data_IF_069534962140
#
_entry.id   IF_069534962140
#
_cell.length_a   1.000
_cell.length_b   1.000
_cell.length_c   1.000
_cell.angle_alpha   90.00
_cell.angle_beta   90.00
_cell.angle_gamma   90.00
#
_symmetry.space_group_name_H-M   'P 1'
#
loop_
_entity.id
_entity.type
_entity.pdbx_description
1 polymer ?
#
# COMPACT_ATOMS: atom_id res chain seq x y z
N UNK A 1 -19.06 -8.06 -7.34
CA UNK A 1 -18.00 -8.87 -6.60
C UNK A 1 -16.46 -8.62 -7.19
N UNK A 2 -16.37 -8.11 -8.43
CA UNK A 2 -15.45 -7.71 -8.50
C UNK A 2 -14.44 -6.43 -7.92
N UNK A 3 -15.34 -5.53 -7.95
CA UNK A 3 -14.90 -4.45 -6.30
C UNK A 3 -14.31 -5.27 -5.01
N UNK A 4 -15.02 -6.29 -4.93
CA UNK A 4 -14.21 -6.48 -3.56
C UNK A 4 -12.82 -7.66 -3.95
N UNK A 5 -12.69 -8.30 -5.12
CA UNK A 5 -11.85 -8.95 -5.06
C UNK A 5 -10.44 -8.10 -5.20
N UNK A 6 -10.78 -6.70 -6.15
CA UNK A 6 -9.92 -5.52 -6.12
C UNK A 6 -9.55 -5.22 -4.74
N UNK A 7 -10.27 -4.92 -3.92
CA UNK A 7 -9.85 -4.04 -2.34
C UNK A 7 -8.94 -5.96 -2.04
N UNK A 8 -9.26 -6.82 -1.73
CA UNK A 8 -8.23 -7.71 -1.26
C UNK A 8 -6.81 -7.45 -1.92
N UNK A 9 -7.06 -7.84 -3.10
CA UNK A 9 -5.80 -7.80 -4.10
C UNK A 9 -4.97 -6.53 -3.45
N UNK A 10 -5.29 -5.40 -3.32
CA UNK A 10 -4.63 -3.90 -3.40
C UNK A 10 -4.25 -4.47 -1.37
N UNK A 11 -4.90 -4.53 -0.80
CA UNK A 11 -5.01 -4.88 0.94
C UNK A 11 -3.23 -5.81 0.79
N UNK A 12 -3.97 -7.06 0.06
CA UNK A 12 -2.27 -8.11 0.00
C UNK A 12 -0.73 -6.73 -0.63
N UNK A 13 -1.28 -6.60 -1.85
CA UNK A 13 -0.02 -5.48 -2.32
C UNK A 13 0.54 -4.74 -1.38
N UNK A 14 -0.54 -3.78 -0.76
CA UNK A 14 -0.14 -3.06 0.60
C UNK A 14 0.69 -3.74 1.08
N UNK A 15 0.32 -4.88 2.20
CA UNK A 15 1.26 -5.19 3.16
C UNK A 15 2.14 -6.42 2.93
N UNK A 16 2.54 -6.13 1.67
CA UNK A 16 3.54 -7.25 1.06
C UNK A 16 4.62 -6.23 0.18
N UNK A 17 4.30 -5.04 -0.40
CA UNK A 17 5.28 -4.08 -0.61
C UNK A 17 5.98 -3.10 0.55
N UNK A 18 4.57 -3.16 1.75
CA UNK A 18 5.02 -2.37 3.00
C UNK A 18 6.26 -3.02 3.14
N UNK A 19 6.20 -4.68 3.47
CA UNK A 19 6.80 -5.71 4.24
C UNK A 19 8.38 -6.09 3.72
N UNK A 20 8.21 -6.25 2.21
CA UNK A 20 9.17 -6.32 1.35
C UNK A 20 10.32 -4.89 1.80
N UNK A 21 9.83 -3.74 1.45
CA UNK A 21 10.26 -2.39 1.64
C UNK A 21 10.96 -2.50 3.01
N UNK A 22 10.63 -2.30 4.25
CA UNK A 22 10.53 -2.64 5.25
C UNK A 22 12.26 -3.23 5.48
N UNK A 23 12.05 -4.40 5.19
CA UNK A 23 13.22 -5.93 4.87
C UNK A 23 14.33 -5.43 4.19
N UNK A 24 14.20 -4.73 3.25
CA UNK A 24 14.99 -4.79 2.30
C UNK A 24 15.80 -3.61 2.09
N UNK A 25 15.31 -2.54 2.61
CA UNK A 25 15.51 -0.71 2.51
C UNK A 25 15.54 -0.60 4.27
N UNK A 26 16.40 -1.10 5.52
CA UNK A 26 16.74 -0.40 6.23
C UNK A 26 15.49 0.08 6.79
N UNK A 27 14.16 -0.37 6.98
CA UNK A 27 13.35 -0.19 8.00
C UNK A 27 12.50 0.68 7.51
N UNK A 28 12.35 0.86 5.97
CA UNK A 28 11.99 1.88 5.53
C UNK A 28 10.43 1.41 4.73
N UNK A 29 9.09 2.28 5.92
CA UNK A 29 8.06 1.88 5.34
C UNK A 29 7.22 2.92 4.11
N UNK A 30 7.16 1.89 3.25
CA UNK A 30 6.51 2.36 1.67
C UNK A 30 5.19 3.16 1.46
N UNK A 31 4.25 2.23 2.43
CA UNK A 31 2.59 2.01 2.51
C UNK A 31 2.41 2.61 3.95
N UNK A 32 3.16 2.59 5.03
CA UNK A 32 3.32 3.32 6.22
C UNK A 32 4.09 4.33 6.24
N UNK A 33 3.86 5.17 5.62
CA UNK A 33 4.57 6.46 5.61
C UNK A 33 4.87 7.14 6.55
N UNK A 34 4.16 7.72 7.74
CA UNK A 34 4.10 8.39 9.22
C UNK A 34 4.76 6.79 10.25
N UNK A 35 4.60 5.81 9.85
CA UNK A 35 5.64 4.94 10.75
C UNK A 35 7.12 4.88 10.60
N UNK A 36 7.98 5.89 9.58
CA UNK A 36 8.94 5.97 9.13
C UNK A 36 9.19 7.26 10.32
N UNK A 37 8.13 7.96 10.64
CA UNK A 37 9.10 8.28 11.96
C UNK A 37 9.00 7.90 12.91
N UNK A 38 8.46 6.86 13.85
CA UNK A 38 8.71 6.21 14.72
C UNK A 38 10.37 4.97 14.06
N UNK A 39 10.50 4.65 12.73
CA UNK A 39 12.15 4.18 12.64
C UNK A 39 12.94 5.26 12.60
N UNK A 40 12.70 6.49 12.35
CA UNK A 40 13.58 7.68 12.42
C UNK A 40 13.96 7.82 13.66
N UNK A 41 13.16 8.13 14.69
CA UNK A 41 13.55 8.07 16.04
C UNK A 41 14.14 7.29 16.59
N UNK A 42 14.18 6.03 16.17
CA UNK A 42 14.58 4.90 16.46
C UNK A 42 16.64 4.56 15.66
N UNK A 43 16.39 5.16 14.32
CA UNK A 43 17.44 5.62 14.05
C UNK A 43 18.40 6.33 14.20
N UNK A 44 17.73 7.85 14.77
CA UNK A 44 18.59 8.79 15.51
C UNK A 44 19.07 8.08 17.27
N UNK A 45 18.20 7.22 17.90
CA UNK A 45 19.30 6.74 19.02
C UNK A 45 20.12 5.78 18.94
N UNK A 46 19.72 5.13 18.25
CA UNK A 46 20.79 3.22 17.86
C UNK A 46 22.03 3.92 16.53
N UNK A 47 21.81 5.37 16.04
CA UNK A 47 22.78 5.45 14.78
C UNK A 47 22.58 4.38 13.93
N UNK A 48 21.68 3.85 13.59
CA UNK A 48 21.17 3.19 12.58
C UNK A 48 21.23 3.85 11.30
N UNK A 49 21.08 3.78 9.93
CA UNK A 49 21.12 4.16 8.74
C UNK A 49 19.51 4.46 8.21
N UNK A 50 19.46 5.30 7.16
CA UNK A 50 18.45 5.45 6.35
C UNK A 50 17.13 6.42 7.26
N UNK A 51 18.05 7.18 7.92
CA UNK A 51 17.55 8.69 8.27
C UNK A 51 17.11 9.67 7.19
N UNK A 52 18.04 9.61 5.57
CA UNK A 52 17.37 10.84 4.96
C UNK A 52 16.35 10.01 4.13
N UNK A 53 16.18 8.71 3.88
CA UNK A 53 15.02 8.09 3.15
C UNK A 53 13.92 8.07 4.28
N UNK A 54 13.65 7.84 5.37
CA UNK A 54 12.61 7.81 6.21
C UNK A 54 11.79 9.68 6.70
N UNK A 55 12.94 10.19 6.55
CA UNK A 55 12.82 12.29 6.61
C UNK A 55 11.68 12.24 5.43
N UNK A 56 12.27 11.93 3.86
CA UNK A 56 11.90 12.36 2.89
C UNK A 56 10.47 11.73 2.40
N UNK A 57 10.64 10.30 2.76
CA UNK A 57 9.18 9.45 2.68
C UNK A 57 7.72 9.96 2.52
N UNK A 58 7.69 10.94 3.43
CA UNK A 58 6.40 11.38 3.48
C UNK A 58 5.87 12.92 2.89
N UNK A 59 7.35 13.71 2.75
CA UNK A 59 6.95 14.96 1.58
C UNK A 59 7.05 13.99 0.51
N UNK A 60 7.83 13.30 0.43
CA UNK A 60 7.42 12.58 -1.37
C UNK A 60 5.52 11.71 -1.57
N UNK A 61 5.51 11.35 -0.68
CA UNK A 61 3.87 10.12 -0.29
C UNK A 61 3.15 11.63 -0.54
N UNK A 62 3.30 12.21 0.18
CA UNK A 62 2.22 14.13 -0.24
C UNK A 62 2.82 14.42 -1.74
N UNK A 63 3.36 14.86 -2.19
CA UNK A 63 3.68 15.46 -3.61
C UNK A 63 3.07 14.23 -4.29
N UNK A 64 3.48 12.62 -3.78
CA UNK A 64 3.01 11.87 -5.22
C UNK A 64 1.18 12.20 -5.04
N UNK A 65 0.50 12.57 -4.01
CA UNK A 65 -0.74 12.58 -3.75
C UNK A 65 -1.47 13.00 -4.75
N UNK A 66 -0.63 14.60 -4.34
CA UNK A 66 -1.29 15.93 -4.93
C UNK A 66 -1.25 16.05 -6.52
N UNK A 67 -0.02 15.12 -7.24
CA UNK A 67 0.26 14.96 -8.41
C UNK A 67 -0.68 14.22 -9.21
N UNK A 68 -0.99 13.29 -8.26
CA UNK A 68 -2.35 12.02 -8.91
C UNK A 68 -3.43 12.41 -8.79
N UNK A 69 -3.72 13.45 -7.88
CA UNK A 69 -5.08 14.26 -8.03
C UNK A 69 -5.47 15.25 -8.67
N UNK A 70 -4.14 15.75 -9.11
CA UNK A 70 -4.02 16.81 -10.23
C UNK A 70 -4.41 16.22 -11.66
N UNK A 71 -3.33 15.49 -12.00
CA UNK A 71 -3.53 14.50 -13.08
C UNK A 71 -4.91 14.07 -12.88
N UNK A 72 -5.75 13.16 -12.28
CA UNK A 72 -6.51 12.41 -12.49
C UNK A 72 -7.63 13.48 -12.67
N UNK A 73 -7.74 14.80 -11.80
CA UNK A 73 -8.79 15.53 -12.15
C UNK A 73 -8.98 16.01 -13.54
N UNK A 74 -7.66 16.56 -14.30
CA UNK A 74 -7.22 16.91 -15.49
C UNK A 74 -7.29 15.79 -16.96
N UNK A 75 -7.57 14.04 -16.14
CA UNK A 75 -7.76 13.12 -17.61
C UNK A 75 -9.28 13.05 -17.14
N UNK A 76 -9.92 12.95 -16.45
CA UNK A 76 -11.51 13.16 -16.03
C UNK A 76 -11.96 14.54 -16.72
N UNK A 77 -11.93 15.26 -16.79
CA UNK A 77 -12.08 16.42 -17.80
C UNK A 77 -11.98 16.18 -19.38
N UNK A 78 -10.77 15.44 -19.50
CA UNK A 78 -10.50 14.62 -21.06
C UNK A 78 -11.37 13.62 -21.21
N UNK A 79 -12.46 13.02 -20.18
CA UNK A 79 -12.90 12.20 -20.73
C UNK A 79 -12.37 10.88 -20.78
N UNK A 80 -10.96 10.74 -20.07
CA UNK A 80 -9.98 9.69 -20.26
C UNK A 80 -10.46 8.47 -18.74
N UNK A 81 -9.68 7.15 -19.25
CA UNK A 81 -10.06 6.67 -18.07
C UNK A 81 -9.17 6.56 -17.05
N UNK A 82 -9.56 7.40 -16.10
CA UNK A 82 -8.52 8.19 -15.54
C UNK A 82 -8.15 6.90 -14.21
N UNK A 83 -9.43 6.02 -13.72
CA UNK A 83 -8.97 4.84 -12.67
C UNK A 83 -7.59 4.00 -13.26
N UNK A 84 -7.82 3.65 -14.77
CA UNK A 84 -6.81 2.34 -15.43
C UNK A 84 -5.43 3.13 -15.68
N UNK A 85 -5.45 4.66 -16.17
CA UNK A 85 -4.50 5.40 -16.52
C UNK A 85 -3.64 4.97 -14.71
N UNK A 86 -4.15 5.52 -13.95
CA UNK A 86 -3.57 5.69 -12.43
C UNK A 86 -3.33 4.38 -12.02
N UNK A 87 -4.09 3.77 -12.34
CA UNK A 87 -3.26 1.97 -12.22
C UNK A 87 -2.12 1.63 -12.72
N UNK A 88 -2.20 1.87 -14.08
CA UNK A 88 -1.69 1.48 -15.15
C UNK A 88 0.26 2.39 -14.60
N UNK A 89 0.07 3.66 -14.13
CA UNK A 89 1.10 4.13 -13.32
C UNK A 89 1.29 3.41 -12.01
N UNK A 90 0.74 3.14 -11.04
CA UNK A 90 0.97 2.36 -9.96
C UNK A 90 2.03 0.66 -10.47
N UNK A 91 1.37 0.35 -11.39
CA UNK A 91 2.01 -0.92 -11.92
C UNK A 91 3.36 -0.98 -12.83
N UNK A 92 3.90 0.10 -13.07
CA UNK A 92 5.19 0.71 -14.00
C UNK A 92 5.86 1.17 -12.99
N UNK A 93 5.17 1.90 -11.67
CA UNK A 93 6.28 2.03 -10.19
C UNK A 93 6.74 0.64 -9.73
N UNK A 94 5.60 -0.07 -9.54
CA UNK A 94 6.02 -1.28 -8.83
C UNK A 94 7.04 -2.24 -9.71
N UNK A 95 7.06 -2.30 -10.98
CA UNK A 95 8.08 -3.03 -12.04
C UNK A 95 9.30 -2.35 -12.01
N UNK A 96 9.41 -0.67 -11.67
CA UNK A 96 10.42 0.15 -11.69
C UNK A 96 11.21 -0.20 -10.15
N UNK A 97 10.13 -0.27 -9.00
CA UNK A 97 10.86 -0.77 -8.06
C UNK A 97 11.02 -1.76 -7.74
N UNK A 98 10.84 -3.21 -8.08
CA UNK A 98 11.17 -4.61 -8.60
C UNK A 98 12.54 -4.34 -9.00
N UNK A 99 12.82 -3.96 -10.55
CA UNK A 99 14.13 -3.83 -11.54
C UNK A 99 15.05 -3.53 -10.17
N UNK A 100 14.70 -2.13 -9.80
CA UNK A 100 15.90 -0.96 -9.16
C UNK A 100 16.31 -2.04 -7.88
N UNK A 101 15.43 -2.50 -7.45
CA UNK A 101 16.08 -3.41 -6.20
C UNK A 101 16.56 -4.38 -6.42
N UNK A 102 16.64 -5.66 -7.99
CA UNK A 102 16.99 -6.38 -8.29
C UNK A 102 18.18 -6.06 -8.61
N UNK A 103 18.56 -5.21 -9.34
CA UNK A 103 19.80 -4.84 -10.02
C UNK A 103 20.64 -3.92 -9.31
N UNK A 104 19.82 -2.95 -7.72
CA UNK A 104 20.95 -2.29 -7.28
C UNK A 104 21.26 -2.75 -5.78
N UNK A 105 20.53 -3.95 -5.44
CA UNK A 105 20.40 -4.49 -4.34
C UNK A 105 21.68 -5.64 -4.28
N UNK A 106 22.08 -5.92 -2.25
CA UNK A 106 21.33 -5.16 -1.36
C UNK A 106 21.77 -4.19 -1.05
N UNK A 107 20.67 -3.40 -0.34
CA UNK A 107 21.45 -1.89 0.10
C UNK A 107 22.12 -1.81 1.62
N UNK A 108 23.44 -1.93 2.04
CA UNK A 108 23.70 -2.04 2.64
C UNK A 108 23.91 -0.20 3.61
N UNK A 109 23.95 0.61 2.68
CA UNK A 109 23.57 1.94 3.31
C UNK A 109 22.14 2.23 2.73
N UNK A 110 21.16 2.44 3.05
CA UNK A 110 19.69 2.78 2.52
C UNK A 110 19.70 4.47 2.23
N UNK A 111 20.89 5.16 2.75
CA UNK A 111 20.91 6.65 2.28
C UNK A 111 21.16 7.04 0.68
N UNK A 112 21.95 5.44 0.58
CA UNK A 112 22.45 5.61 -0.96
C UNK A 112 21.96 6.08 -1.72
N UNK A 113 22.65 7.70 -2.99
CA UNK A 113 21.50 7.29 -3.88
C UNK A 113 20.73 6.27 -4.50
N UNK A 114 20.97 4.94 -5.25
CA UNK A 114 20.18 4.05 -5.74
C UNK A 114 19.37 3.77 -4.14
N UNK A 115 19.65 3.36 -3.14
CA UNK A 115 18.60 3.46 -2.19
C UNK A 115 17.81 4.14 -2.14
N UNK A 116 17.86 5.53 -2.57
CA UNK A 116 16.89 6.36 -2.02
C UNK A 116 15.83 6.18 -3.14
N UNK A 117 16.77 6.59 -4.41
CA UNK A 117 16.24 6.17 -5.40
C UNK A 117 14.49 4.94 -5.29
N UNK A 118 15.22 3.94 -5.31
CA UNK A 118 14.55 2.52 -5.29
C UNK A 118 13.95 2.40 -3.99
N UNK A 119 13.56 3.31 -2.84
CA UNK A 119 12.83 3.29 -2.19
C UNK A 119 11.13 4.50 -2.44
N UNK A 120 12.09 5.50 -2.92
CA UNK A 120 11.28 6.50 -3.11
C UNK A 120 9.91 5.46 -4.23
N UNK A 121 11.06 5.01 -5.70
CA UNK A 121 10.07 4.41 -6.41
C UNK A 121 9.06 3.61 -5.56
N UNK A 122 8.67 3.24 -4.53
CA UNK A 122 8.10 1.78 -4.01
C UNK A 122 6.74 2.79 -3.00
N UNK A 123 7.52 4.05 -2.43
CA UNK A 123 6.99 5.16 -1.79
C UNK A 123 5.60 5.75 -2.92
N UNK A 124 6.32 5.75 -3.87
CA UNK A 124 5.26 6.77 -4.72
C UNK A 124 4.16 5.37 -5.40
N UNK A 125 4.80 4.44 -5.92
CA UNK A 125 3.94 3.27 -5.91
C UNK A 125 2.53 3.51 -4.99
N UNK A 126 2.86 2.96 -3.57
CA UNK A 126 1.96 3.56 -2.46
C UNK A 126 1.57 4.33 -2.22
N UNK A 127 2.09 5.59 -2.74
CA UNK A 127 0.96 6.71 -2.70
C UNK A 127 -0.08 6.84 -3.86
N UNK A 128 0.17 6.28 -4.99
CA UNK A 128 -0.92 6.12 -6.21
C UNK A 128 -1.98 5.25 -5.36
N UNK A 129 -1.30 4.51 -5.02
CA UNK A 129 -2.51 3.08 -4.47
C UNK A 129 -3.61 3.34 -3.31
N UNK A 130 -2.85 4.39 -2.47
CA UNK A 130 -4.09 5.34 -1.49
C UNK A 130 -4.56 5.62 -1.82
N UNK A 131 -4.26 6.64 -3.16
CA UNK A 131 -4.70 7.48 -3.88
C UNK A 131 -6.43 7.48 -4.44
N UNK A 132 -6.02 5.95 -5.32
CA UNK A 132 -7.07 5.38 -5.88
C UNK A 132 -8.26 4.65 -5.03
N UNK A 133 -7.65 4.44 -4.13
CA UNK A 133 -8.55 3.87 -2.35
C UNK A 133 -9.04 5.09 -2.49
N UNK A 134 -8.39 5.48 -1.70
CA UNK A 134 -9.67 7.46 -1.44
C UNK A 134 -10.72 7.67 -2.29
N UNK A 135 -10.29 7.97 -4.12
CA UNK A 135 -11.23 8.43 -4.78
C UNK A 135 -11.71 7.88 -5.82
N UNK A 136 -11.56 6.43 -5.67
CA UNK A 136 -12.32 5.64 -6.63
C UNK A 136 -13.20 4.42 -6.06
N UNK A 137 -12.67 3.95 -4.24
CA UNK A 137 -13.28 2.65 -3.34
C UNK A 137 -13.59 3.30 -2.50
N UNK A 138 -13.50 4.49 -1.95
CA UNK A 138 -14.41 5.43 -1.18
C UNK A 138 -14.98 4.76 -0.08
N UNK A 139 -16.18 3.94 -0.94
CA UNK A 139 -16.92 2.85 0.12
C UNK A 139 -16.61 1.73 0.48
N UNK A 140 -15.07 1.38 0.34
CA UNK A 140 -14.33 0.01 1.09
C UNK A 140 -13.70 0.91 2.34
N UNK A 141 -13.34 -0.22 3.08
CA UNK A 141 -12.29 0.13 3.99
C UNK A 141 -10.60 0.77 3.63
N UNK A 142 -9.61 1.50 4.42
CA UNK A 142 -8.57 1.87 3.73
C UNK A 142 -7.66 0.34 3.38
N UNK A 143 -6.92 0.38 2.69
CA UNK A 143 -6.04 -1.52 2.00
C UNK A 143 -5.00 -1.02 2.86
N UNK A 144 -4.53 0.59 3.29
CA UNK A 144 -3.16 0.44 3.91
C UNK A 144 -3.15 0.96 4.95
N UNK A 145 -4.08 1.18 5.49
CA UNK A 145 -4.26 1.84 7.62
C UNK A 145 -5.60 1.26 7.65
N UNK A 146 -4.03 -0.11 8.62
CA UNK A 146 -5.26 -1.39 9.18
C UNK A 146 -5.36 -1.33 10.65
N UNK A 147 -4.58 0.29 11.43
CA UNK A 147 -5.29 0.27 12.74
C UNK A 147 -6.20 0.98 12.91
N UNK A 148 -7.19 1.85 11.48
CA UNK A 148 -7.96 2.49 11.92
C UNK A 148 -9.62 1.55 11.41
N UNK A 149 -8.71 0.44 10.90
CA UNK A 149 -9.81 -0.81 10.46
C UNK A 149 -10.02 -1.40 11.25
N UNK A 150 -8.94 -1.99 12.24
CA UNK A 150 -9.36 -3.04 13.53
C UNK A 150 -10.02 -2.35 14.56
N UNK A 151 -9.87 -0.95 14.94
CA UNK A 151 -10.70 0.07 15.73
C UNK A 151 -12.13 -0.01 15.37
N UNK A 152 -12.31 0.16 14.08
CA UNK A 152 -13.99 0.02 13.42
C UNK A 152 -14.15 -1.30 13.59
N UNK A 153 -13.97 -2.39 13.58
CA UNK A 153 -14.04 -3.96 13.88
C UNK A 153 -14.31 -3.92 14.67
N UNK A 154 -13.56 -3.90 16.00
CA UNK A 154 -13.78 -3.88 17.14
C UNK A 154 -14.88 -2.87 17.68
N UNK A 155 -15.19 -2.02 17.66
CA UNK A 155 -16.75 -1.00 17.39
C UNK A 155 -17.83 -1.31 17.25
N UNK A 156 -17.73 -1.81 15.52
CA UNK A 156 -18.68 -2.72 14.99
C UNK A 156 -19.22 -4.31 15.75
N UNK A 157 -18.63 -5.02 16.46
CA UNK A 157 -18.60 -5.84 16.92
C UNK A 157 -19.55 -5.74 18.27
N UNK A 158 -18.84 -4.86 19.05
CA UNK A 158 -19.41 -4.24 20.08
C UNK A 158 -21.08 -3.92 19.93
N UNK A 159 -21.53 -3.26 18.91
CA UNK A 159 -22.67 -2.84 18.61
C UNK A 159 -23.24 -3.51 17.95
N UNK A 160 -22.92 -5.09 17.34
CA UNK A 160 -23.59 -6.13 17.25
C UNK A 160 -24.14 -7.21 18.55
N UNK A 161 -23.15 -6.99 19.57
CA UNK A 161 -23.48 -7.74 20.70
C UNK A 161 -24.18 -6.95 21.34
N UNK A 162 -24.15 -5.83 21.51
CA UNK A 162 -25.61 -4.56 22.38
C UNK A 162 -26.80 -5.23 21.69
N UNK A 163 -26.97 -5.27 20.29
CA UNK A 163 -28.18 -5.39 19.76
C UNK A 163 -28.46 -4.29 18.94
N UNK A 164 -28.76 -4.11 17.81
CA UNK A 164 -28.73 -3.05 17.29
C UNK A 164 -30.04 -3.25 15.95
N UNK A 165 -31.16 -2.52 15.57
CA UNK A 165 -32.38 -3.01 14.91
C UNK A 165 -31.66 -3.58 13.57
N UNK A 166 -32.40 -4.38 12.10
CA UNK A 166 -31.83 -5.23 11.75
C UNK A 166 -31.42 -4.73 10.69
N UNK A 167 -32.07 -3.43 10.25
CA UNK A 167 -31.66 -2.69 9.41
C UNK A 167 -29.82 -2.47 9.44
N UNK A 168 -29.51 -1.31 10.63
CA UNK A 168 -28.60 -1.47 11.01
C UNK A 168 -27.32 -2.77 11.11
N UNK A 169 -27.64 -3.84 11.90
CA UNK A 169 -27.38 -4.95 12.04
C UNK A 169 -26.34 -5.79 10.52
N UNK A 170 -27.29 -5.41 9.09
CA UNK A 170 -27.15 -5.68 8.43
C UNK A 170 -25.77 -5.39 7.74
N UNK A 171 -26.03 -3.33 7.94
CA UNK A 171 -24.80 -2.89 7.39
C UNK A 171 -23.61 -2.99 8.12
N UNK A 172 -23.18 -3.28 9.61
CA UNK A 172 -22.55 -2.96 10.46
C UNK A 172 -21.84 -4.39 9.77
N UNK A 173 -22.48 -6.02 9.90
CA UNK A 173 -22.13 -7.03 9.25
C UNK A 173 -21.59 -7.03 7.95
N UNK A 174 -21.81 -6.44 6.99
CA UNK A 174 -21.52 -6.08 5.70
C UNK A 174 -19.81 -5.29 6.04
N UNK A 175 -19.89 -3.94 6.45
CA UNK A 175 -18.85 -3.80 6.98
C UNK A 175 -17.68 -3.84 8.01
N UNK A 176 -18.05 -5.12 8.58
CA UNK A 176 -17.17 -5.51 9.09
C UNK A 176 -16.33 -6.98 8.57
N UNK A 177 -17.23 -7.67 7.87
CA UNK A 177 -16.60 -8.75 6.85
C UNK A 177 -15.61 -8.22 5.91
N UNK A 178 -16.23 -6.71 5.54
CA UNK A 178 -15.41 -5.81 4.15
C UNK A 178 -14.15 -5.92 5.04
N UNK A 179 -14.05 -5.04 6.03
CA UNK A 179 -12.64 -4.77 7.42
C UNK A 179 -11.77 -5.73 7.94
N UNK A 180 -12.80 -7.22 7.79
CA UNK A 180 -11.23 -8.30 8.23
C UNK A 180 -10.99 -8.95 7.12
N UNK A 181 -12.03 -9.01 5.96
CA UNK A 181 -11.01 -9.20 4.86
C UNK A 181 -9.86 -8.56 4.51
N UNK A 182 -10.17 -7.64 4.37
CA UNK A 182 -9.07 -6.03 3.93
C UNK A 182 -7.60 -6.54 5.03
N UNK A 183 -8.16 -6.88 6.62
CA UNK A 183 -7.08 -7.10 7.52
C UNK A 183 -6.42 -8.38 7.23
N UNK A 184 -7.14 -9.38 7.02
CA UNK A 184 -6.27 -10.93 6.78
C UNK A 184 -5.49 -10.87 5.50
N UNK A 185 -5.82 -9.99 4.36
CA UNK A 185 -5.50 -10.05 3.01
C UNK A 185 -4.03 -9.27 3.28
N UNK A 186 -3.95 -8.42 3.83
CA UNK A 186 -2.96 -7.50 4.46
C UNK A 186 -1.78 -8.29 5.17
N UNK A 187 -2.04 -8.89 5.82
CA UNK A 187 -1.62 -9.82 7.02
C UNK A 187 -1.04 -11.11 5.90
N UNK A 188 -1.66 -11.83 5.32
CA UNK A 188 -1.31 -12.46 4.20
C UNK A 188 -0.08 -12.24 2.92
N UNK A 189 -0.23 -10.53 2.46
CA UNK A 189 0.79 -9.57 2.31
C UNK A 189 2.29 -9.45 3.22
N UNK A 190 2.01 -9.20 4.03
CA UNK A 190 3.45 -9.21 4.89
C UNK A 190 3.82 -10.43 5.23
N UNK A 191 3.14 -11.83 5.15
CA UNK A 191 3.39 -12.84 5.66
C UNK A 191 4.02 -13.41 4.22
N UNK A 192 3.75 -13.88 3.17
CA UNK A 192 3.82 -13.80 2.14
C UNK A 192 5.40 -13.01 1.79
N UNK A 193 5.70 -11.82 2.04
CA UNK A 193 6.78 -10.82 1.92
C UNK A 193 7.86 -11.62 2.67
N UNK A 194 7.57 -11.74 3.53
CA UNK A 194 8.47 -12.05 4.86
C UNK A 194 9.28 -13.69 4.12
N UNK A 195 7.81 -14.59 4.12
CA UNK A 195 8.69 -15.77 3.53
C UNK A 195 9.41 -15.91 2.41
N UNK A 196 8.57 -15.10 1.03
CA UNK A 196 9.55 -15.12 0.07
C UNK A 196 10.35 -14.15 0.15
N UNK A 197 10.85 -13.11 0.59
CA UNK A 197 11.95 -12.21 0.69
C UNK A 197 13.35 -12.78 1.16
N UNK A 198 12.89 -13.96 2.46
CA UNK A 198 14.26 -14.78 2.75
C UNK A 198 14.14 -15.88 2.21
N UNK A 199 13.61 -15.91 1.29
CA UNK A 199 14.41 -17.20 0.16
C UNK A 199 14.68 -16.33 -0.92
N UNK A 200 14.01 -15.63 -1.37
CA UNK A 200 14.03 -14.82 -2.68
C UNK A 200 15.24 -13.21 -2.73
N UNK A 201 15.18 -13.26 -1.72
CA UNK A 201 15.44 -11.51 -1.86
C UNK A 201 14.52 -10.58 -1.86
N UNK A 202 15.08 -9.61 -3.08
CA UNK A 202 14.29 -8.81 -3.94
C UNK A 202 13.40 -9.25 -5.25
N UNK A 203 13.88 -10.05 -5.97
CA UNK A 203 12.82 -10.99 -6.43
C UNK A 203 11.85 -11.17 -6.12
N UNK A 204 11.21 -11.11 -4.45
CA UNK A 204 9.95 -11.13 -4.06
C UNK A 204 9.04 -10.43 -4.85
N UNK A 205 9.95 -9.14 -4.99
CA UNK A 205 8.89 -7.98 -5.74
C UNK A 205 8.30 -8.38 -6.83
N UNK A 206 8.29 -9.48 -7.76
CA UNK A 206 7.36 -9.88 -8.96
C UNK A 206 6.26 -10.05 -8.61
N UNK A 207 5.97 -10.44 -7.31
CA UNK A 207 4.83 -10.79 -6.71
C UNK A 207 3.71 -9.34 -6.72
N UNK A 208 4.03 -8.39 -6.45
CA UNK A 208 3.23 -7.17 -6.47
C UNK A 208 3.12 -6.68 -7.51
N UNK A 209 3.90 -6.73 -9.02
CA UNK A 209 4.23 -6.48 -10.08
C UNK A 209 2.67 -7.38 -10.71
N UNK A 210 3.17 -8.94 -10.03
CA UNK A 210 1.94 -9.38 -11.01
C UNK A 210 0.38 -9.29 -11.01
N UNK A 211 0.33 -8.84 -9.00
CA UNK A 211 -0.63 -8.56 -8.37
C UNK A 211 -1.33 -7.54 -9.19
N UNK A 212 -0.30 -6.45 -9.11
CA UNK A 212 -1.02 -5.28 -9.94
C UNK A 212 -1.36 -5.29 -11.02
N UNK A 213 -0.65 -6.40 -11.61
CA UNK A 213 -1.44 -6.59 -13.52
C UNK A 213 -2.73 -6.92 -13.11
N UNK A 214 -2.85 -8.03 -12.40
CA UNK A 214 -4.19 -8.19 -12.01
C UNK A 214 -5.21 -7.71 -11.61
N UNK A 215 -5.14 -6.69 -11.21
CA UNK A 215 -5.74 -5.42 -10.49
C UNK A 215 -6.24 -4.72 -11.69
N UNK A 216 -5.08 -4.15 -12.34
CA UNK A 216 -5.22 -3.46 -13.52
C UNK A 216 -6.65 -4.10 -14.80
N UNK A 217 -6.16 -5.52 -14.88
CA UNK A 217 -6.88 -6.68 -16.14
C UNK A 217 -8.27 -6.56 -14.90
N UNK A 218 -8.15 -6.61 -13.72
CA UNK A 218 -10.14 -6.67 -13.04
C UNK A 218 -10.88 -5.44 -13.28
N UNK A 219 -10.10 -4.13 -13.65
CA UNK A 219 -10.44 -2.79 -13.61
C UNK A 219 -10.47 -2.58 -14.95
N UNK A 220 -10.30 -3.53 -15.84
CA UNK A 220 -10.49 -2.66 -17.70
C UNK A 220 -11.72 -3.65 -18.09
N UNK A 221 -12.58 -4.92 -17.19
CA UNK A 221 -13.69 -5.43 -17.37
C UNK A 221 -14.82 -4.83 -17.06
N UNK A 222 -14.57 -4.02 -15.69
CA UNK A 222 -15.83 -2.74 -14.87
C UNK A 222 -16.02 -1.60 -15.10
#
# INVERSE_FOLDING_TARGET
>A
MARKILVWLLSFNAGFVDTAGFLGLQGLFTAHVTGNFVTLGAALVFGTQGIIAKLIALPEFLIVIVLVRLIGTALTTRRLPTSRIVLAAEVALLLAFFLLAVEFGPFPDSDSPTALITGFTGVAAMAIQNTIQRVHLAGFPPTTIMTGNTTQAALDAVDLIKGVNRKQGVAIRARLASILSGIFYFALGCAAAAGLYFLFGFWSLAVPVVVGVATLALRAES
#
